data_IF_602722729012
#
_entry.id   IF_602722729012
#
_cell.length_a   1.000
_cell.length_b   1.000
_cell.length_c   1.000
_cell.angle_alpha   90.00
_cell.angle_beta   90.00
_cell.angle_gamma   90.00
#
_symmetry.space_group_name_H-M   'P 1'
#
loop_
_entity.id
_entity.type
_entity.pdbx_description
1 polymer ?
#
# COMPACT_ATOMS: atom_id res chain seq x y z
N UNK A 1 -32.15 -24.38 22.94
CA UNK A 1 -32.29 -24.31 21.52
C UNK A 1 -32.19 -22.23 21.69
N UNK A 2 -31.15 -22.28 20.87
CA UNK A 2 -29.66 -23.08 20.15
C UNK A 2 -28.82 -22.11 20.23
N UNK A 3 -27.86 -22.75 21.35
CA UNK A 3 -26.04 -21.72 21.37
C UNK A 3 -25.79 -21.49 19.33
N UNK A 4 -26.02 -20.53 18.82
CA UNK A 4 -24.95 -20.38 18.01
C UNK A 4 -23.39 -19.85 18.49
N UNK A 5 -22.68 -21.28 18.31
CA UNK A 5 -21.53 -21.42 18.22
C UNK A 5 -20.88 -20.19 16.98
N UNK A 6 -20.45 -18.68 17.99
CA UNK A 6 -19.34 -18.19 17.38
C UNK A 6 -18.50 -18.67 17.06
N UNK A 7 -17.61 -18.35 16.02
CA UNK A 7 -16.28 -19.34 15.21
C UNK A 7 -15.71 -18.03 15.86
N UNK A 8 -15.11 -18.66 17.01
CA UNK A 8 -13.66 -17.96 17.24
C UNK A 8 -12.74 -17.58 16.25
N UNK A 9 -12.94 -16.90 15.52
CA UNK A 9 -12.03 -15.98 14.50
C UNK A 9 -11.53 -15.27 15.22
N UNK A 10 -9.96 -15.15 15.82
CA UNK A 10 -9.30 -14.46 16.88
C UNK A 10 -9.71 -13.20 16.22
N UNK A 11 -10.31 -12.10 16.86
CA UNK A 11 -10.53 -10.80 16.06
C UNK A 11 -9.49 -10.10 16.01
N UNK A 12 -8.95 -9.45 14.66
CA UNK A 12 -7.82 -9.02 14.64
C UNK A 12 -8.02 -7.84 15.11
N UNK A 13 -6.38 -6.96 14.94
CA UNK A 13 -6.41 -6.73 15.81
C UNK A 13 -7.21 -5.17 15.69
N UNK A 14 -8.04 -4.54 14.69
CA UNK A 14 -8.82 -3.63 14.45
C UNK A 14 -10.27 -3.57 15.43
N UNK A 15 -10.81 -4.94 14.95
CA UNK A 15 -11.77 -5.76 15.90
C UNK A 15 -11.88 -6.09 17.29
N UNK A 16 -10.49 -6.14 17.57
CA UNK A 16 -9.77 -5.95 19.24
C UNK A 16 -10.08 -4.35 19.78
N UNK A 17 -9.33 -3.90 18.86
CA UNK A 17 -9.60 -1.70 19.38
C UNK A 17 -10.92 -2.04 19.34
N UNK A 18 -11.89 -1.94 18.77
CA UNK A 18 -13.42 -1.61 18.37
C UNK A 18 -14.21 -2.25 19.74
N UNK A 19 -13.96 -3.79 20.10
CA UNK A 19 -14.13 -4.56 21.47
C UNK A 19 -13.83 -3.85 22.44
N UNK A 20 -12.74 -3.24 22.69
CA UNK A 20 -12.05 -2.51 23.76
C UNK A 20 -12.86 -1.04 24.16
N UNK A 21 -12.93 -0.39 23.25
CA UNK A 21 -13.70 0.96 23.00
C UNK A 21 -15.10 0.58 23.61
N UNK A 22 -15.35 -0.34 23.20
CA UNK A 22 -17.03 -0.59 23.24
C UNK A 22 -17.52 -0.95 24.90
N UNK A 23 -16.11 -1.86 25.36
CA UNK A 23 -16.16 -2.22 26.46
C UNK A 23 -16.54 -0.91 27.67
N UNK A 24 -15.15 -0.28 27.23
CA UNK A 24 -15.11 0.86 27.70
C UNK A 24 -16.15 2.18 28.02
N UNK A 25 -16.68 1.84 26.94
CA UNK A 25 -17.86 3.20 26.65
C UNK A 25 -19.15 2.61 27.82
N UNK A 26 -19.31 1.22 27.34
CA UNK A 26 -20.49 0.49 28.05
C UNK A 26 -20.03 0.27 29.58
N UNK A 27 -19.09 0.66 30.05
CA UNK A 27 -18.46 0.09 31.75
C UNK A 27 -18.55 1.83 31.95
N UNK A 28 -18.34 2.83 31.47
CA UNK A 28 -18.74 4.68 31.49
C UNK A 28 -20.29 4.59 31.44
N UNK A 29 -21.07 3.96 30.58
CA UNK A 29 -22.21 4.01 30.26
C UNK A 29 -23.39 3.30 31.80
N UNK A 30 -22.59 2.17 32.29
CA UNK A 30 -23.37 1.50 33.56
C UNK A 30 -22.95 2.11 34.54
N UNK A 31 -21.97 2.89 34.99
CA UNK A 31 -21.69 3.61 36.32
C UNK A 31 -22.73 4.67 36.28
N UNK A 32 -23.01 5.48 35.16
CA UNK A 32 -23.66 6.99 34.85
C UNK A 32 -24.94 6.29 35.27
N UNK A 33 -25.77 4.80 35.08
CA UNK A 33 -26.43 4.30 35.30
C UNK A 33 -26.98 4.03 36.98
N UNK A 34 -25.54 3.66 37.40
CA UNK A 34 -25.66 3.17 38.95
C UNK A 34 -25.82 4.50 39.28
N UNK A 35 -25.14 5.93 38.80
CA UNK A 35 -25.26 7.34 39.58
C UNK A 35 -26.46 7.75 39.46
N UNK A 36 -26.97 7.55 38.49
CA UNK A 36 -28.74 8.00 38.53
C UNK A 36 -29.25 7.41 39.10
N UNK A 37 -29.60 5.87 39.38
CA UNK A 37 -30.28 5.28 40.67
C UNK A 37 -30.26 5.76 42.25
N UNK A 38 -28.44 5.98 42.30
CA UNK A 38 -28.25 6.69 43.59
C UNK A 38 -28.64 8.04 44.42
N UNK A 39 -29.33 8.86 42.96
CA UNK A 39 -29.31 10.36 43.00
C UNK A 39 -31.14 9.88 43.30
N UNK A 40 -31.87 9.06 42.53
CA UNK A 40 -33.54 8.77 42.61
C UNK A 40 -33.52 8.17 44.14
N UNK A 41 -32.33 7.50 45.10
CA UNK A 41 -32.21 7.10 46.28
C UNK A 41 -32.26 8.76 46.81
N UNK A 42 -31.99 9.94 46.79
CA UNK A 42 -31.44 11.00 47.11
C UNK A 42 -29.88 11.26 47.85
N UNK A 43 -29.19 10.60 47.08
CA UNK A 43 -27.63 10.80 47.01
C UNK A 43 -27.13 12.04 46.85
N UNK A 44 -26.65 12.86 47.76
CA UNK A 44 -25.97 14.43 47.05
C UNK A 44 -25.05 13.74 45.76
N UNK A 45 -24.83 14.93 45.27
CA UNK A 45 -23.87 15.03 43.79
C UNK A 45 -22.59 15.78 44.13
N UNK A 46 -21.69 15.99 43.74
CA UNK A 46 -20.66 16.52 43.42
C UNK A 46 -20.66 17.01 42.32
N UNK A 47 -20.05 18.58 41.57
CA UNK A 47 -20.00 18.96 40.10
C UNK A 47 -19.18 18.00 39.16
N UNK A 48 -18.15 17.15 39.88
CA UNK A 48 -17.69 16.00 38.90
C UNK A 48 -18.52 15.09 38.21
N UNK A 49 -19.41 14.22 39.07
CA UNK A 49 -20.58 13.66 39.06
C UNK A 49 -21.56 13.99 38.55
N UNK A 50 -21.88 15.33 38.34
CA UNK A 50 -22.54 16.22 37.38
C UNK A 50 -22.35 16.11 35.68
N UNK A 51 -20.85 16.55 35.73
CA UNK A 51 -20.62 16.06 34.19
C UNK A 51 -20.21 14.84 33.80
N UNK A 52 -20.13 13.74 34.64
CA UNK A 52 -20.10 12.89 34.02
C UNK A 52 -21.60 12.53 33.57
N UNK A 53 -22.90 12.27 34.49
CA UNK A 53 -24.49 12.43 34.12
C UNK A 53 -24.74 13.21 33.22
N UNK A 54 -24.10 14.69 32.50
CA UNK A 54 -24.31 15.43 31.63
C UNK A 54 -23.88 14.85 29.84
N UNK A 55 -22.40 13.53 30.28
CA UNK A 55 -22.50 13.01 29.21
C UNK A 55 -22.37 12.04 29.09
N UNK A 56 -23.85 11.51 29.70
CA UNK A 56 -25.03 10.35 29.05
C UNK A 56 -25.07 10.16 27.96
N UNK A 57 -25.60 11.21 27.06
CA UNK A 57 -25.81 11.62 25.53
C UNK A 57 -25.07 11.02 24.95
N UNK A 58 -23.94 11.75 25.07
CA UNK A 58 -22.73 11.35 24.14
C UNK A 58 -22.06 10.13 24.11
N UNK A 59 -22.28 9.32 25.43
CA UNK A 59 -21.65 7.99 25.79
C UNK A 59 -22.83 7.14 24.83
N UNK A 60 -24.27 7.23 24.79
CA UNK A 60 -24.71 6.76 24.38
C UNK A 60 -24.88 6.48 22.94
N UNK A 61 -24.91 7.75 22.26
CA UNK A 61 -24.59 7.77 21.05
C UNK A 61 -23.28 7.22 20.23
N UNK A 62 -22.20 7.63 21.26
CA UNK A 62 -20.86 6.88 20.81
C UNK A 62 -20.42 5.19 21.11
N UNK A 63 -22.08 4.55 21.73
CA UNK A 63 -22.47 3.35 21.49
C UNK A 63 -22.49 2.95 20.15
N UNK A 64 -23.98 3.03 19.97
CA UNK A 64 -24.56 3.04 18.42
C UNK A 64 -23.97 3.61 17.44
N UNK A 65 -22.81 4.20 17.46
CA UNK A 65 -22.08 4.82 16.24
C UNK A 65 -20.66 3.23 16.17
N UNK A 66 -20.18 3.20 17.50
CA UNK A 66 -18.99 2.20 17.51
C UNK A 66 -19.84 0.45 17.30
N UNK A 67 -21.06 0.32 17.43
CA UNK A 67 -21.98 -0.96 17.16
C UNK A 67 -22.06 -0.67 15.99
N UNK A 68 -22.80 0.16 15.44
CA UNK A 68 -22.59 -0.11 13.68
C UNK A 68 -21.38 0.31 12.68
N UNK A 69 -20.59 0.35 13.48
CA UNK A 69 -19.09 0.27 12.79
C UNK A 69 -18.83 -1.22 12.45
N UNK A 70 -19.00 -1.98 13.32
CA UNK A 70 -18.48 -3.48 14.06
C UNK A 70 -18.91 -4.36 12.54
N UNK A 71 -20.31 -4.79 12.22
CA UNK A 71 -20.48 -5.33 10.89
C UNK A 71 -19.65 -4.84 10.08
N UNK A 72 -20.02 -3.55 9.28
CA UNK A 72 -19.88 -3.37 7.99
C UNK A 72 -18.26 -3.45 7.99
N UNK A 73 -17.63 -3.53 8.92
CA UNK A 73 -15.88 -3.81 9.08
C UNK A 73 -15.51 -5.06 8.93
N UNK A 74 -16.68 -6.06 9.64
CA UNK A 74 -16.42 -7.08 9.35
C UNK A 74 -16.97 -8.01 8.40
N UNK A 75 -17.62 -7.40 7.40
CA UNK A 75 -17.92 -7.44 6.13
C UNK A 75 -17.19 -7.32 5.17
N UNK A 76 -16.26 -6.30 4.99
CA UNK A 76 -15.29 -5.59 4.40
C UNK A 76 -14.34 -6.80 4.60
N UNK A 77 -14.10 -6.97 5.53
CA UNK A 77 -12.64 -7.88 6.03
C UNK A 77 -12.88 -9.53 5.27
N UNK A 78 -14.03 -9.86 5.48
CA UNK A 78 -14.22 -11.29 5.01
C UNK A 78 -14.28 -10.90 3.43
N UNK A 79 -14.92 -10.17 2.88
CA UNK A 79 -14.86 -9.47 1.43
C UNK A 79 -13.61 -9.84 0.94
N UNK A 80 -12.60 -9.07 1.58
CA UNK A 80 -11.25 -9.00 0.69
C UNK A 80 -10.74 -10.56 1.26
N UNK A 81 -11.01 -11.08 1.95
CA UNK A 81 -10.34 -12.44 2.69
C UNK A 81 -11.12 -13.43 1.48
N UNK A 82 -12.18 -12.98 1.17
CA UNK A 82 -12.77 -14.09 -0.16
C UNK A 82 -12.48 -13.79 -1.21
N UNK A 83 -12.02 -12.75 -1.46
CA UNK A 83 -11.21 -11.97 -2.98
C UNK A 83 -9.96 -12.50 -3.00
N UNK A 84 -9.26 -12.93 -2.10
CA UNK A 84 -7.74 -13.15 -1.67
C UNK A 84 -7.57 -15.30 -1.58
N UNK A 85 -8.67 -15.36 -1.57
CA UNK A 85 -8.86 -16.99 -1.98
C UNK A 85 -9.17 -17.43 -3.07
N UNK A 86 -9.96 -16.23 -3.71
CA UNK A 86 -10.59 -16.72 -4.94
C UNK A 86 -9.02 -16.07 -6.19
N UNK A 87 -8.36 -15.20 -5.82
CA UNK A 87 -7.22 -14.61 -6.58
C UNK A 87 -6.34 -16.20 -6.72
N UNK A 88 -5.85 -16.80 -4.99
CA UNK A 88 -5.66 -18.14 -5.32
C UNK A 88 -5.92 -19.17 -5.87
N UNK A 89 -6.88 -19.43 -5.98
CA UNK A 89 -7.62 -20.69 -6.80
C UNK A 89 -7.80 -20.42 -8.35
N UNK A 90 -7.67 -19.31 -9.08
CA UNK A 90 -7.71 -18.81 -10.25
C UNK A 90 -6.21 -19.08 -10.95
N UNK A 91 -5.03 -19.25 -9.85
CA UNK A 91 -4.14 -19.16 -10.53
C UNK A 91 -3.36 -20.60 -10.67
N UNK A 92 -4.13 -21.67 -10.21
CA UNK A 92 -3.72 -23.09 -9.78
C UNK A 92 -4.31 -23.70 -11.79
N UNK A 93 -4.03 -22.83 -12.60
CA UNK A 93 -3.49 -23.83 -14.22
C UNK A 93 -2.13 -24.15 -13.99
N UNK A 94 -1.82 -25.58 -14.51
CA UNK A 94 -0.73 -25.26 -15.01
C UNK A 94 -0.50 -25.44 -16.52
N UNK A 95 0.22 -24.30 -17.09
CA UNK A 95 0.75 -24.30 -18.37
C UNK A 95 0.83 -25.66 -18.91
N UNK A 96 0.09 -26.18 -19.81
CA UNK A 96 0.50 -27.03 -20.72
C UNK A 96 1.57 -27.16 -21.45
N UNK A 97 2.87 -27.63 -21.27
CA UNK A 97 3.86 -28.05 -22.60
C UNK A 97 3.49 -28.14 -23.47
N UNK A 98 3.75 -27.07 -24.32
CA UNK A 98 3.88 -27.79 -26.17
C UNK A 98 5.00 -27.70 -26.87
N UNK A 99 5.82 -28.81 -26.78
CA UNK A 99 7.51 -28.90 -27.08
C UNK A 99 6.93 -29.24 -28.44
N UNK A 100 7.20 -27.67 -29.41
CA UNK A 100 7.94 -28.07 -30.78
C UNK A 100 8.45 -26.78 -31.18
N UNK A 101 10.29 -26.59 -31.17
CA UNK A 101 10.49 -26.11 -32.11
C UNK A 101 12.08 -26.59 -32.19
N UNK A 102 12.06 -27.49 -33.97
CA UNK A 102 12.95 -28.43 -34.46
C UNK A 102 14.67 -27.53 -34.11
N UNK A 103 15.21 -28.52 -34.22
CA UNK A 103 16.75 -28.44 -34.63
C UNK A 103 16.99 -27.50 -35.96
N UNK A 104 17.66 -27.01 -35.85
CA UNK A 104 18.55 -27.20 -37.54
C UNK A 104 19.74 -26.69 -37.02
N UNK A 105 20.94 -27.57 -36.94
CA UNK A 105 22.26 -27.84 -36.81
C UNK A 105 23.05 -26.96 -37.92
N UNK A 106 23.47 -25.64 -37.25
CA UNK A 106 24.63 -25.40 -38.86
C UNK A 106 25.77 -25.25 -37.92
N UNK A 107 27.34 -25.61 -38.35
CA UNK A 107 28.59 -26.24 -38.26
C UNK A 107 29.12 -24.91 -37.71
N UNK A 108 30.16 -25.33 -36.72
CA UNK A 108 31.51 -25.21 -36.71
C UNK A 108 31.72 -23.78 -35.93
N UNK A 109 31.93 -23.92 -34.95
CA UNK A 109 33.38 -22.64 -33.98
C UNK A 109 33.28 -22.97 -32.64
N UNK A 110 34.79 -22.96 -32.00
CA UNK A 110 35.47 -23.60 -30.93
C UNK A 110 34.64 -22.56 -29.65
N UNK A 111 34.41 -23.32 -28.67
CA UNK A 111 33.74 -22.49 -27.38
C UNK A 111 34.17 -21.30 -26.71
N UNK A 112 33.87 -20.19 -27.18
CA UNK A 112 34.08 -18.18 -27.07
C UNK A 112 33.29 -19.18 -25.68
N UNK A 113 33.79 -18.54 -24.48
CA UNK A 113 33.44 -18.43 -23.25
C UNK A 113 33.07 -16.81 -23.15
N UNK A 114 31.58 -16.74 -23.07
CA UNK A 114 30.69 -16.16 -23.11
C UNK A 114 31.51 -15.03 -21.81
N UNK A 115 31.66 -14.02 -21.74
CA UNK A 115 31.81 -12.91 -20.89
C UNK A 115 30.42 -12.31 -20.81
N UNK A 116 30.07 -11.88 -19.79
CA UNK A 116 28.97 -11.49 -18.94
C UNK A 116 29.14 -9.73 -19.98
N UNK A 117 27.78 -9.54 -20.54
CA UNK A 117 27.99 -8.43 -21.43
C UNK A 117 27.34 -7.26 -20.43
N UNK A 118 28.21 -6.79 -20.04
CA UNK A 118 28.34 -5.97 -18.37
C UNK A 118 27.55 -4.90 -19.16
N UNK A 119 27.73 -4.26 -20.04
CA UNK A 119 26.94 -2.69 -20.45
C UNK A 119 25.81 -2.57 -20.80
N UNK A 120 25.17 -3.96 -21.25
CA UNK A 120 23.41 -4.49 -20.76
C UNK A 120 23.21 -4.20 -19.71
N UNK A 121 23.93 -5.30 -18.75
CA UNK A 121 23.60 -5.29 -17.41
C UNK A 121 23.71 -3.67 -16.74
N UNK A 122 24.26 -2.90 -16.86
CA UNK A 122 24.71 -1.78 -15.96
C UNK A 122 23.47 -0.70 -16.71
N UNK A 123 23.15 -0.73 -17.71
CA UNK A 123 21.78 0.13 -18.29
C UNK A 123 20.39 -0.29 -18.18
N UNK A 124 20.37 -1.67 -17.31
CA UNK A 124 19.62 -2.58 -16.79
C UNK A 124 19.23 -2.06 -14.91
N UNK A 125 20.57 -1.95 -14.91
CA UNK A 125 20.52 -1.82 -13.28
C UNK A 125 20.37 -0.09 -13.02
N UNK A 126 21.00 0.35 -13.58
CA UNK A 126 21.11 1.91 -13.68
C UNK A 126 19.65 2.21 -13.65
N UNK A 127 18.46 1.76 -14.91
CA UNK A 127 17.48 2.15 -15.32
C UNK A 127 16.09 1.68 -13.40
N UNK A 128 16.76 0.32 -13.13
CA UNK A 128 16.03 -0.11 -11.66
C UNK A 128 16.39 0.67 -10.49
N UNK A 129 17.33 1.05 -10.33
CA UNK A 129 18.09 2.08 -9.51
C UNK A 129 17.50 3.78 -9.58
N UNK A 130 16.87 4.18 -10.89
CA UNK A 130 16.57 5.22 -10.89
C UNK A 130 15.03 5.43 -10.33
N UNK A 131 14.27 4.27 -10.94
CA UNK A 131 12.64 4.08 -10.32
C UNK A 131 13.11 3.67 -8.66
N UNK A 132 13.76 2.81 -7.97
CA UNK A 132 13.94 2.56 -6.55
C UNK A 132 14.72 4.41 -6.34
N UNK A 133 15.36 4.80 -6.67
CA UNK A 133 15.80 5.98 -6.22
C UNK A 133 14.92 7.72 -5.80
N UNK A 134 14.11 7.55 -6.94
CA UNK A 134 13.29 8.59 -7.26
C UNK A 134 11.92 8.28 -6.63
N UNK A 135 11.49 6.85 -7.06
CA UNK A 135 10.30 6.28 -5.92
C UNK A 135 10.16 6.16 -4.67
N UNK A 136 11.58 6.60 -3.84
CA UNK A 136 11.92 6.79 -2.68
C UNK A 136 11.90 8.11 -2.19
N UNK A 137 12.46 9.09 -3.29
CA UNK A 137 12.54 10.23 -3.46
C UNK A 137 11.35 11.19 -2.95
N UNK A 138 10.65 10.58 -3.90
CA UNK A 138 8.77 10.91 -4.29
C UNK A 138 7.76 10.60 -3.12
N UNK A 139 8.12 9.73 -2.67
CA UNK A 139 7.26 8.88 -1.30
C UNK A 139 6.74 9.50 -0.27
N UNK A 140 6.04 11.11 -0.30
CA UNK A 140 5.90 11.53 0.75
C UNK A 140 4.89 10.51 1.78
N UNK A 141 4.90 9.76 2.51
CA UNK A 141 3.89 9.58 3.52
C UNK A 141 3.55 10.65 4.46
N UNK A 142 2.25 10.97 4.43
CA UNK A 142 1.72 11.79 5.56
C UNK A 142 2.12 11.04 7.24
N UNK A 143 2.67 10.05 7.51
CA UNK A 143 2.76 9.33 8.67
C UNK A 143 4.00 8.75 9.17
N UNK A 144 5.01 9.55 8.07
CA UNK A 144 6.92 9.41 8.47
C UNK A 144 7.05 10.11 9.92
N UNK A 145 7.50 9.70 10.65
CA UNK A 145 7.72 10.39 12.19
C UNK A 145 8.73 11.20 12.26
N UNK A 146 9.81 11.35 10.77
CA UNK A 146 10.46 12.81 10.93
C UNK A 146 9.77 14.00 9.90
N UNK A 147 9.52 15.19 10.52
CA UNK A 147 8.79 16.32 9.97
C UNK A 147 10.03 16.15 8.79
N UNK A 148 11.65 16.12 8.80
CA UNK A 148 12.86 17.04 8.24
C UNK A 148 12.64 16.26 7.04
N UNK A 149 12.85 14.85 6.94
CA UNK A 149 13.01 14.38 5.76
C UNK A 149 11.49 14.26 4.66
N UNK A 150 10.19 14.64 5.71
CA UNK A 150 9.08 15.16 4.53
C UNK A 150 9.10 16.29 4.28
N UNK A 151 9.71 17.22 4.67
CA UNK A 151 9.93 18.56 4.47
C UNK A 151 10.97 18.60 3.30
N UNK A 152 11.97 17.64 3.16
CA UNK A 152 13.37 17.68 2.14
C UNK A 152 12.26 16.70 1.32
N UNK A 153 11.79 15.74 1.06
CA UNK A 153 10.87 15.12 -0.16
C UNK A 153 9.77 15.95 -0.64
N UNK A 154 9.13 17.06 -0.16
CA UNK A 154 8.13 18.02 -0.62
C UNK A 154 8.68 19.00 -1.04
N UNK A 155 10.21 19.63 -0.85
CA UNK A 155 10.69 20.03 -1.33
C UNK A 155 11.32 19.91 -2.79
N UNK A 156 12.02 18.19 -2.64
CA UNK A 156 12.53 17.89 -3.73
C UNK A 156 11.19 17.88 -4.90
N UNK A 157 10.16 17.27 -4.50
CA UNK A 157 8.92 17.01 -5.68
C UNK A 157 8.39 18.70 -6.41
N UNK A 158 8.77 19.54 -5.52
CA UNK A 158 8.68 21.02 -5.85
C UNK A 158 9.28 21.02 -6.55
N UNK A 159 10.97 20.49 -6.65
CA UNK A 159 11.69 21.26 -7.47
C UNK A 159 11.29 20.59 -8.43
N UNK A 160 11.11 18.78 -9.17
CA UNK A 160 11.12 18.26 -10.00
C UNK A 160 9.99 18.74 -10.82
N UNK A 161 8.80 19.16 -10.20
CA UNK A 161 8.11 20.03 -11.02
C UNK A 161 7.77 21.04 -11.66
N UNK A 162 8.99 22.02 -10.86
CA UNK A 162 9.32 23.49 -11.60
C UNK A 162 10.36 23.52 -12.26
N UNK A 163 11.31 22.40 -12.90
CA UNK A 163 12.42 22.22 -13.08
C UNK A 163 12.45 22.89 -14.86
N UNK A 164 11.34 21.95 -14.87
CA UNK A 164 11.38 22.25 -16.54
C UNK A 164 9.72 23.64 -17.40
N UNK A 165 9.97 24.38 -16.43
CA UNK A 165 9.39 25.88 -16.67
C UNK A 165 10.51 26.72 -17.53
N UNK A 166 11.62 26.42 -17.75
CA UNK A 166 12.74 26.85 -17.81
C UNK A 166 13.36 26.68 -19.10
N UNK A 167 12.41 25.56 -20.17
CA UNK A 167 12.70 24.98 -21.68
C UNK A 167 11.34 25.16 -22.21
N UNK A 168 11.44 26.10 -23.53
CA UNK A 168 10.41 26.23 -24.19
C UNK A 168 9.79 25.91 -25.16
N UNK A 169 10.14 24.39 -24.40
CA UNK A 169 9.98 23.13 -25.73
C UNK A 169 9.08 21.72 -25.11
N UNK A 170 8.85 22.03 -23.61
CA UNK A 170 8.79 20.57 -22.85
C UNK A 170 6.80 20.67 -23.21
N UNK A 171 6.13 19.79 -23.79
CA UNK A 171 4.93 18.98 -24.25
C UNK A 171 4.60 18.10 -23.38
N UNK A 172 5.74 17.92 -22.61
CA UNK A 172 5.23 16.62 -21.95
C UNK A 172 6.04 16.23 -20.25
N UNK A 173 5.46 17.55 -19.63
CA UNK A 173 5.95 17.70 -18.40
C UNK A 173 5.20 16.24 -17.26
N UNK A 174 6.59 16.29 -16.55
CA UNK A 174 6.02 15.50 -15.03
C UNK A 174 4.73 16.13 -14.32
N UNK A 175 3.91 15.35 -13.92
CA UNK A 175 2.77 15.91 -12.91
C UNK A 175 3.04 15.49 -11.68
N UNK A 176 2.22 15.96 -10.43
CA UNK A 176 2.32 15.63 -9.27
C UNK A 176 2.04 14.11 -9.51
N UNK A 177 0.58 13.72 -10.15
CA UNK A 177 0.38 12.06 -10.14
C UNK A 177 1.15 11.23 -10.85
N UNK A 178 2.42 11.85 -12.07
CA UNK A 178 3.52 11.26 -12.50
C UNK A 178 4.39 10.77 -11.56
N UNK A 179 4.81 11.66 -10.26
CA UNK A 179 5.45 11.58 -8.71
C UNK A 179 4.50 10.19 -7.94
N UNK A 180 3.39 10.39 -8.06
CA UNK A 180 2.52 9.39 -7.18
C UNK A 180 3.02 7.91 -7.93
N UNK A 181 2.83 7.96 -9.37
CA UNK A 181 3.20 6.69 -9.90
C UNK A 181 4.26 6.33 -9.51
N UNK A 182 5.34 7.10 -9.83
CA UNK A 182 6.64 6.56 -9.85
C UNK A 182 7.34 5.79 -8.41
N UNK A 183 6.58 6.81 -7.49
CA UNK A 183 6.55 6.15 -5.68
C UNK A 183 5.67 5.28 -5.57
N UNK A 184 4.74 4.82 -6.15
CA UNK A 184 3.79 3.72 -5.96
C UNK A 184 4.70 2.31 -6.57
N UNK A 185 4.86 2.40 -7.77
CA UNK A 185 5.87 1.80 -8.50
C UNK A 185 7.04 1.15 -7.99
N UNK A 186 8.13 2.42 -7.97
CA UNK A 186 8.70 2.31 -6.80
C UNK A 186 8.86 0.86 -5.56
N UNK A 187 7.84 1.56 -4.94
CA UNK A 187 7.62 0.66 -3.94
C UNK A 187 6.98 -0.91 -4.27
N UNK A 188 6.42 -0.88 -5.14
CA UNK A 188 5.94 -2.58 -5.63
C UNK A 188 7.01 -3.27 -5.76
N UNK A 189 8.05 -2.75 -6.20
CA UNK A 189 9.44 -3.49 -6.80
C UNK A 189 10.26 -3.81 -5.55
N UNK A 190 10.00 -3.11 -4.44
CA UNK A 190 10.22 -3.80 -3.04
C UNK A 190 9.57 -4.33 -1.62
N UNK A 191 8.23 -4.08 -2.48
CA UNK A 191 7.29 -4.34 -1.27
C UNK A 191 6.82 -5.49 -1.08
N UNK A 192 6.69 -5.92 0.06
CA UNK A 192 5.88 -7.21 0.45
C UNK A 192 4.15 -6.70 0.72
N UNK A 193 3.60 -7.55 -0.01
CA UNK A 193 1.62 -7.23 0.12
C UNK A 193 1.68 -7.14 1.61
N UNK A 194 0.68 -6.29 1.61
CA UNK A 194 0.56 -6.32 3.22
C UNK A 194 -0.59 -7.07 3.97
N UNK A 195 -1.11 -7.59 3.24
CA UNK A 195 -2.30 -8.72 3.40
C UNK A 195 -1.89 -10.36 3.32
N UNK A 196 -0.29 -10.53 3.38
CA UNK A 196 0.23 -11.57 2.58
C UNK A 196 0.54 -12.49 3.78
N UNK A 197 -0.63 -13.89 3.73
CA UNK A 197 -0.40 -15.32 3.77
C UNK A 197 0.97 -15.67 3.06
N UNK A 198 1.40 -14.87 1.81
CA UNK A 198 2.48 -15.62 1.23
C UNK A 198 3.82 -15.36 1.80
N UNK A 199 4.38 -16.40 1.70
CA UNK A 199 6.25 -16.79 1.84
C UNK A 199 6.57 -15.68 1.57
N UNK A 200 7.93 -15.15 1.78
CA UNK A 200 9.27 -14.16 1.05
C UNK A 200 9.44 -14.65 -0.12
N UNK A 201 9.67 -15.99 -0.64
CA UNK A 201 9.62 -16.47 -1.92
C UNK A 201 8.89 -15.73 -3.13
N UNK A 202 7.35 -16.06 -2.53
CA UNK A 202 6.31 -15.45 -3.71
C UNK A 202 6.22 -13.94 -3.64
N UNK A 203 6.19 -13.62 -2.21
CA UNK A 203 6.47 -12.10 -2.56
C UNK A 203 7.62 -11.38 -3.24
N UNK A 204 8.76 -12.32 -3.42
CA UNK A 204 9.88 -11.61 -4.28
C UNK A 204 10.21 -11.65 -5.61
N UNK A 205 9.10 -13.01 -5.62
CA UNK A 205 8.46 -13.21 -7.23
C UNK A 205 7.39 -12.12 -8.00
N UNK A 206 7.15 -11.70 -6.78
CA UNK A 206 6.03 -10.35 -7.18
C UNK A 206 6.74 -9.43 -7.53
N UNK A 207 7.78 -8.96 -6.88
CA UNK A 207 8.37 -7.84 -7.06
C UNK A 207 9.32 -8.11 -8.23
N UNK A 208 10.03 -8.98 -8.89
CA UNK A 208 10.86 -9.43 -9.79
C UNK A 208 9.80 -9.24 -11.19
N UNK A 209 8.76 -9.38 -10.76
CA UNK A 209 7.29 -9.46 -12.36
C UNK A 209 7.54 -7.79 -12.36
N UNK A 210 7.08 -7.20 -11.36
CA UNK A 210 6.85 -5.70 -11.77
C UNK A 210 8.38 -5.30 -11.99
N UNK A 211 9.56 -5.29 -11.48
CA UNK A 211 10.90 -4.93 -11.97
C UNK A 211 10.48 -4.87 -13.81
N UNK A 212 10.00 -6.64 -13.88
CA UNK A 212 10.22 -6.83 -15.32
C UNK A 212 9.28 -6.18 -16.32
N UNK A 213 7.76 -5.78 -16.24
CA UNK A 213 7.13 -4.85 -16.30
C UNK A 213 7.65 -3.54 -17.09
N UNK A 214 8.14 -2.50 -15.87
CA UNK A 214 8.94 -1.49 -16.08
C UNK A 214 10.10 -2.08 -16.64
N UNK A 215 11.04 -2.89 -17.27
CA UNK A 215 12.03 -3.55 -17.79
C UNK A 215 11.58 -3.16 -18.84
N UNK A 216 10.46 -3.60 -19.42
CA UNK A 216 9.82 -4.04 -20.69
C UNK A 216 9.04 -2.89 -21.14
N UNK A 217 8.49 -1.93 -20.88
CA UNK A 217 8.23 -0.36 -21.12
C UNK A 217 6.80 -1.39 -21.35
N UNK A 218 6.10 -2.02 -20.29
CA UNK A 218 4.87 -2.84 -20.50
C UNK A 218 3.83 -1.96 -20.38
N UNK A 219 2.46 -1.26 -21.38
CA UNK A 219 1.44 -0.88 -21.23
C UNK A 219 0.59 -1.63 -20.01
N UNK A 220 1.07 -2.96 -19.73
CA UNK A 220 -0.17 -3.35 -18.74
C UNK A 220 -0.10 -2.94 -17.26
N UNK A 221 -1.45 -3.21 -16.74
CA UNK A 221 -1.55 -2.59 -15.44
C UNK A 221 -0.75 -3.68 -14.36
N UNK A 222 -0.25 -3.07 -13.40
CA UNK A 222 0.47 -3.21 -12.54
C UNK A 222 -0.10 -4.16 -11.70
N UNK A 223 -1.09 -3.86 -11.39
CA UNK A 223 -2.26 -4.86 -10.70
C UNK A 223 -3.63 -4.79 -11.41
N UNK A 224 -4.14 -6.22 -11.16
CA UNK A 224 -5.43 -6.26 -11.92
C UNK A 224 -6.04 -5.57 -10.94
N UNK A 225 -6.84 -4.64 -12.19
CA UNK A 225 -7.69 -3.47 -11.06
C UNK A 225 -7.36 -1.80 -11.09
N UNK A 226 -5.88 -1.98 -11.25
CA UNK A 226 -5.62 -0.89 -11.12
C UNK A 226 -5.50 0.26 -12.35
N UNK A 227 -6.23 0.86 -12.45
CA UNK A 227 -6.11 2.46 -13.21
C UNK A 227 -5.14 2.44 -14.19
N UNK A 228 -4.42 2.34 -13.58
CA UNK A 228 -2.68 2.33 -13.64
C UNK A 228 -2.06 1.67 -15.12
N UNK A 229 -1.61 2.29 -16.22
CA UNK A 229 -1.44 1.51 -17.47
C UNK A 229 0.24 2.15 -17.90
N UNK A 230 0.67 3.41 -17.23
CA UNK A 230 1.25 4.54 -18.09
C UNK A 230 3.19 4.07 -17.42
N UNK A 231 3.54 2.93 -17.32
CA UNK A 231 4.97 2.95 -17.53
C UNK A 231 6.13 3.40 -18.51
N UNK A 232 5.44 3.93 -20.00
CA UNK A 232 5.84 3.86 -20.82
C UNK A 232 6.42 5.51 -20.64
N UNK A 233 5.80 6.58 -20.27
CA UNK A 233 5.53 7.83 -20.11
C UNK A 233 6.38 8.23 -19.06
N UNK A 234 6.53 7.85 -18.04
CA UNK A 234 7.31 7.49 -16.88
C UNK A 234 8.43 7.32 -16.72
N UNK A 235 8.98 6.79 -17.63
CA UNK A 235 9.97 6.35 -17.92
C UNK A 235 10.73 6.94 -19.09
N UNK A 236 10.44 7.23 -20.33
CA UNK A 236 10.65 8.50 -20.92
C UNK A 236 10.59 10.03 -20.27
N UNK A 237 9.95 9.99 -19.07
CA UNK A 237 10.03 11.29 -18.00
C UNK A 237 11.27 11.37 -17.73
N UNK A 238 11.88 9.91 -16.61
CA UNK A 238 13.03 9.90 -16.23
C UNK A 238 14.33 10.03 -16.97
N UNK A 239 14.41 9.44 -18.43
CA UNK A 239 15.79 9.25 -18.96
C UNK A 239 16.06 10.31 -19.51
N UNK A 240 15.73 11.62 -19.30
CA UNK A 240 16.14 13.04 -19.62
C UNK A 240 16.97 13.41 -18.56
N UNK A 241 16.56 12.94 -17.21
CA UNK A 241 18.01 13.29 -16.04
C UNK A 241 19.33 13.03 -16.42
N UNK A 242 19.65 13.63 -17.22
CA UNK A 242 21.29 13.90 -18.06
C UNK A 242 21.57 15.04 -17.29
N UNK A 243 22.92 15.25 -17.10
CA UNK A 243 23.81 15.02 -15.52
C UNK A 243 23.61 15.99 -14.61
N UNK A 244 22.82 17.14 -14.96
CA UNK A 244 22.84 18.36 -14.37
C UNK A 244 22.02 18.03 -12.74
N UNK A 245 21.53 17.10 -12.84
CA UNK A 245 20.99 17.20 -11.35
C UNK A 245 22.06 16.30 -9.98
N UNK A 246 22.95 15.66 -10.63
CA UNK A 246 24.41 15.47 -9.93
C UNK A 246 25.15 16.49 -9.25
N UNK A 247 24.57 18.05 -9.92
CA UNK A 247 25.19 19.28 -9.25
C UNK A 247 24.24 20.21 -8.31
N UNK A 248 23.17 19.38 -8.07
CA UNK A 248 22.30 20.43 -6.63
C UNK A 248 22.38 19.59 -5.58
N UNK A 249 23.64 19.43 -4.57
CA UNK A 249 23.77 18.97 -3.38
C UNK A 249 24.59 20.14 -3.29
#
# INVERSE_FOLDING_TARGET
MAASAASEVTDGPVLSLINKRLRALRKKYNRILQMEDGISQGKPINKEQEEVLRSKPAVAALIDEVEKLRQPLTAALQEELNLAVQRHQVSATPPVVDDNVKDSEEEGGEPEETRPDWDRNEAVLEDLLNLLYFGSLFDVKPQSDFTSTMLTRTHERGCCLTYDYVTDDATDLLGEKDLDMISMLGSLVISRPVHSIFSHKNALRSCVQHAKLWLSNSEQPIEPGATVTCITRLRYSLVPFDPLISEIV
#
